data_IF_352828249389
#
_entry.id   IF_352828249389
#
_cell.length_a   1.000
_cell.length_b   1.000
_cell.length_c   1.000
_cell.angle_alpha   90.00
_cell.angle_beta   90.00
_cell.angle_gamma   90.00
#
_symmetry.space_group_name_H-M   'P 1'
#
loop_
_entity.id
_entity.type
_entity.pdbx_description
1 polymer ?
#
# COMPACT_ATOMS: atom_id res chain seq x y z
N UNK A 1 29.18 32.72 -5.66
CA UNK A 1 28.40 31.86 -6.50
C UNK A 1 28.10 31.41 -7.38
N UNK A 2 28.26 29.95 -7.33
CA UNK A 2 28.89 28.84 -8.26
C UNK A 2 27.14 28.36 -8.77
N UNK A 3 27.07 28.42 -9.82
CA UNK A 3 26.00 27.69 -10.59
C UNK A 3 26.03 26.62 -10.65
N UNK A 4 25.02 25.72 -9.93
CA UNK A 4 24.83 24.26 -10.11
C UNK A 4 24.19 24.08 -11.38
N UNK A 5 25.08 23.49 -12.12
CA UNK A 5 24.18 23.25 -13.64
C UNK A 5 23.64 21.56 -13.20
N UNK A 6 22.35 21.56 -13.06
CA UNK A 6 21.69 20.26 -13.01
C UNK A 6 21.35 20.00 -14.34
N UNK A 7 21.65 18.62 -14.09
CA UNK A 7 21.64 17.67 -15.46
C UNK A 7 20.61 16.49 -15.52
N UNK A 8 20.06 16.21 -16.22
CA UNK A 8 19.17 14.83 -16.31
C UNK A 8 19.56 13.70 -15.11
N UNK A 9 20.84 13.40 -15.58
CA UNK A 9 21.58 12.13 -14.81
C UNK A 9 21.09 13.04 -12.50
N UNK A 10 20.58 13.86 -12.77
CA UNK A 10 20.51 14.42 -11.13
C UNK A 10 18.83 13.88 -10.93
N UNK A 11 18.33 13.40 -11.69
CA UNK A 11 17.31 12.61 -11.62
C UNK A 11 17.03 11.19 -11.44
N UNK A 12 18.06 10.13 -11.62
CA UNK A 12 18.23 8.98 -11.30
C UNK A 12 18.19 8.90 -9.41
N UNK A 13 17.62 8.10 -9.18
CA UNK A 13 17.13 7.51 -7.95
C UNK A 13 17.65 6.59 -7.72
N UNK A 14 17.75 5.72 -6.97
CA UNK A 14 17.40 4.04 -6.26
C UNK A 14 16.08 4.03 -6.09
N UNK A 15 15.38 3.28 -7.06
CA UNK A 15 13.71 2.87 -6.80
C UNK A 15 13.55 2.59 -5.62
N UNK A 16 14.32 1.57 -5.73
CA UNK A 16 14.21 0.68 -4.47
C UNK A 16 14.13 0.80 -2.89
N UNK A 17 15.53 1.48 -2.89
CA UNK A 17 15.59 2.76 -1.74
C UNK A 17 14.40 3.46 -1.35
N UNK A 18 13.72 4.51 -2.29
CA UNK A 18 12.92 5.64 -2.55
C UNK A 18 11.13 5.18 -2.01
N UNK A 19 11.27 3.54 -2.66
CA UNK A 19 9.95 2.86 -2.52
C UNK A 19 9.86 2.77 -0.77
N UNK A 20 10.92 1.88 -0.36
CA UNK A 20 10.75 1.47 1.05
C UNK A 20 10.61 2.84 1.79
N UNK A 21 11.39 3.15 1.69
CA UNK A 21 10.86 4.88 2.64
C UNK A 21 9.12 5.14 2.39
N UNK A 22 9.01 5.49 1.27
CA UNK A 22 7.60 5.60 0.88
C UNK A 22 6.44 4.26 1.32
N UNK A 23 6.79 3.47 1.78
CA UNK A 23 6.32 2.45 1.84
C UNK A 23 6.53 2.73 3.22
N UNK A 24 7.17 2.37 3.89
CA UNK A 24 7.63 2.90 5.35
C UNK A 24 6.78 4.18 6.07
N UNK A 25 6.52 5.25 5.23
CA UNK A 25 6.10 6.54 5.79
C UNK A 25 4.83 6.04 5.69
N UNK A 26 3.70 5.39 4.59
CA UNK A 26 2.23 4.81 4.72
C UNK A 26 1.93 3.86 5.71
N UNK A 27 3.17 3.21 5.85
CA UNK A 27 2.12 1.75 6.88
C UNK A 27 2.64 2.22 8.03
N UNK A 28 3.32 2.65 8.49
CA UNK A 28 3.95 3.15 10.07
C UNK A 28 2.90 3.48 11.18
N UNK A 29 1.60 4.05 10.52
CA UNK A 29 1.03 4.42 11.88
C UNK A 29 -0.28 2.88 12.06
N UNK A 30 -0.42 2.42 10.96
CA UNK A 30 -1.39 2.00 10.47
C UNK A 30 -0.99 0.35 10.35
N UNK A 31 -0.19 -0.25 10.55
CA UNK A 31 0.41 -1.68 10.50
C UNK A 31 1.79 -2.01 10.93
N UNK A 32 2.40 -3.16 11.56
CA UNK A 32 3.53 -3.42 11.79
C UNK A 32 3.21 -4.87 11.03
N UNK A 33 4.92 -5.27 10.79
CA UNK A 33 5.05 -7.27 10.05
C UNK A 33 5.63 -7.68 11.31
N UNK A 34 4.91 -8.89 11.52
CA UNK A 34 6.07 -9.84 12.88
C UNK A 34 7.03 -9.96 12.14
N UNK A 35 8.18 -9.88 13.07
CA UNK A 35 9.56 -10.98 11.99
C UNK A 35 9.61 -11.99 12.07
N UNK A 36 8.89 -12.89 13.19
CA UNK A 36 9.33 -14.58 12.71
C UNK A 36 7.99 -14.84 12.42
N UNK A 37 6.77 -14.54 12.37
CA UNK A 37 5.30 -15.08 11.74
C UNK A 37 5.17 -13.96 10.07
N UNK A 38 6.09 -13.03 9.95
CA UNK A 38 5.78 -12.51 8.84
C UNK A 38 4.37 -11.67 8.43
N UNK A 39 3.41 -12.26 9.85
CA UNK A 39 2.11 -11.59 9.75
C UNK A 39 1.73 -10.59 9.98
N UNK A 40 0.92 -9.49 9.46
CA UNK A 40 0.14 -8.43 9.61
C UNK A 40 -0.42 -7.82 10.88
N UNK A 41 0.34 -7.12 11.56
CA UNK A 41 -0.29 -6.41 12.99
C UNK A 41 -0.75 -5.66 12.88
N UNK A 42 -2.23 -5.04 13.04
CA UNK A 42 -3.25 -3.81 12.83
C UNK A 42 -2.33 -3.28 13.91
N UNK A 43 -2.12 -1.65 14.05
CA UNK A 43 -1.94 -0.38 14.97
C UNK A 43 -3.64 0.39 15.24
N UNK A 44 -3.66 1.00 15.95
CA UNK A 44 -4.61 1.58 16.30
C UNK A 44 -4.76 2.93 15.69
N UNK A 45 -4.08 3.70 14.52
CA UNK A 45 -4.26 4.20 13.61
C UNK A 45 -5.13 3.28 12.49
N UNK A 46 -5.06 2.25 12.28
CA UNK A 46 -5.93 1.33 10.90
C UNK A 46 -7.10 1.26 11.58
N UNK A 47 -7.92 1.57 12.50
CA UNK A 47 -9.06 1.28 13.46
C UNK A 47 -9.96 2.91 12.78
N UNK A 48 -9.55 3.70 12.97
CA UNK A 48 -10.01 5.10 12.13
C UNK A 48 -9.90 5.10 10.53
N UNK A 49 -9.62 4.42 9.78
CA UNK A 49 -9.68 4.46 8.29
C UNK A 49 -10.80 4.20 8.25
N UNK A 50 -11.89 4.70 7.17
CA UNK A 50 -12.69 3.77 6.35
C UNK A 50 -12.16 2.74 5.40
N UNK A 51 -13.26 2.04 5.07
CA UNK A 51 -13.43 0.02 4.55
C UNK A 51 -12.04 0.94 2.81
N UNK A 52 -12.45 1.50 2.06
CA UNK A 52 -10.99 1.99 1.34
C UNK A 52 -10.02 2.20 1.68
N UNK A 53 -9.60 2.73 2.44
CA UNK A 53 -8.29 3.21 3.20
C UNK A 53 -7.83 1.62 3.92
N UNK A 54 -8.57 1.50 4.50
CA UNK A 54 -7.62 -0.07 4.92
C UNK A 54 -7.42 -1.37 4.23
N UNK A 55 -8.61 -0.91 2.94
CA UNK A 55 -8.28 -1.91 2.12
C UNK A 55 -6.69 -1.78 1.01
N UNK A 56 -6.62 -0.24 0.70
CA UNK A 56 -5.43 0.15 0.45
C UNK A 56 -4.14 -0.28 1.15
N UNK A 57 -4.08 0.28 2.42
CA UNK A 57 -2.78 -0.18 3.33
C UNK A 57 -2.96 -1.67 3.51
N UNK A 58 -3.67 -2.69 3.66
CA UNK A 58 -3.67 -4.23 3.18
C UNK A 58 -2.51 -4.52 2.02
N UNK A 59 -3.34 -3.84 0.63
CA UNK A 59 -2.41 -4.19 -0.66
C UNK A 59 -1.03 -3.53 -0.06
N UNK A 60 -0.85 -2.43 0.33
CA UNK A 60 0.62 -1.88 0.30
C UNK A 60 1.23 -2.64 1.01
N UNK A 61 0.89 -2.98 2.59
CA UNK A 61 1.28 -4.03 3.15
C UNK A 61 1.69 -5.51 2.28
N UNK A 62 0.89 -5.79 1.43
CA UNK A 62 1.05 -6.90 1.06
C UNK A 62 2.88 -6.77 0.18
N UNK A 63 2.98 -5.80 -0.28
CA UNK A 63 4.26 -5.09 -0.89
C UNK A 63 5.63 -5.65 0.09
N UNK A 64 5.21 -4.74 1.21
CA UNK A 64 6.58 -4.84 2.29
C UNK A 64 6.86 -6.57 2.48
N UNK A 65 5.49 -7.40 2.69
CA UNK A 65 5.77 -8.80 3.06
C UNK A 65 6.61 -9.30 1.74
N UNK A 66 6.49 -8.95 0.52
CA UNK A 66 6.91 -9.79 -0.51
C UNK A 66 8.52 -9.11 -0.50
N UNK A 67 8.93 -7.17 -0.49
CA UNK A 67 9.96 -7.33 -0.33
C UNK A 67 11.00 -7.37 0.72
N UNK A 68 10.27 -7.91 2.06
CA UNK A 68 11.01 -8.69 3.21
C UNK A 68 10.85 -10.23 2.90
N UNK A 69 10.50 -10.34 2.38
CA UNK A 69 10.53 -12.39 1.81
C UNK A 69 9.67 -12.86 2.90
N UNK A 70 8.58 -12.43 3.27
CA UNK A 70 7.18 -12.80 3.93
C UNK A 70 6.53 -12.86 3.21
N UNK A 71 6.26 -13.16 2.08
CA UNK A 71 5.24 -13.44 0.83
C UNK A 71 5.81 -13.68 -0.91
N UNK A 72 5.10 -14.52 -1.61
CA UNK A 72 5.53 -14.92 -3.04
C UNK A 72 5.30 -13.84 -3.87
N UNK A 73 4.28 -13.33 -3.85
CA UNK A 73 3.47 -12.48 -4.54
C UNK A 73 2.73 -11.35 -3.89
N UNK A 74 2.52 -9.88 -4.83
CA UNK A 74 1.48 -8.78 -4.29
C UNK A 74 0.08 -8.76 -4.42
N UNK A 75 -0.40 -9.80 -4.90
CA UNK A 75 -1.73 -9.62 -5.17
C UNK A 75 -2.52 -10.38 -4.37
N UNK A 76 -3.48 -9.69 -3.93
CA UNK A 76 -4.76 -10.46 -2.44
C UNK A 76 -5.99 -10.68 -3.56
N UNK A 77 -6.49 -11.54 -2.93
CA UNK A 77 -8.03 -11.68 -3.05
C UNK A 77 -9.21 -10.74 -1.89
N UNK A 78 -10.07 -10.31 -2.42
CA UNK A 78 -11.38 -9.84 -1.74
C UNK A 78 -10.79 -10.76 0.31
N UNK A 79 -10.75 -11.70 -0.20
CA UNK A 79 -11.16 -13.10 0.76
C UNK A 79 -9.89 -12.71 1.98
N UNK A 80 -8.92 -12.83 1.22
CA UNK A 80 -7.14 -12.77 2.03
C UNK A 80 -7.19 -11.11 3.11
N UNK A 81 -8.00 -10.19 2.02
CA UNK A 81 -7.64 -8.79 2.27
C UNK A 81 -8.95 -8.68 3.21
N UNK A 82 -9.34 -9.27 3.45
CA UNK A 82 -10.77 -9.65 4.82
C UNK A 82 -10.26 -10.08 5.65
N UNK A 83 -9.45 -11.22 5.53
CA UNK A 83 -8.83 -11.85 6.60
C UNK A 83 -8.00 -11.29 7.60
N UNK A 84 -7.01 -10.25 6.76
CA UNK A 84 -6.12 -9.90 6.61
C UNK A 84 -6.14 -7.98 7.62
N UNK A 85 -7.55 -7.75 7.46
CA UNK A 85 -7.88 -6.33 7.84
C UNK A 85 -9.15 -7.00 8.98
N UNK A 86 -9.55 -7.67 8.85
CA UNK A 86 -10.84 -8.00 10.16
C UNK A 86 -12.06 -7.56 9.23
N UNK A 87 -11.91 -6.54 8.16
CA UNK A 87 -13.19 -6.04 7.30
C UNK A 87 -13.97 -7.20 6.77
N UNK A 88 -15.50 -7.55 6.85
CA UNK A 88 -16.03 -8.37 6.10
C UNK A 88 -16.05 -8.36 4.79
N UNK A 89 -16.01 -9.16 3.97
CA UNK A 89 -15.16 -9.61 2.73
C UNK A 89 -16.60 -8.65 1.64
N UNK A 90 -17.66 -9.15 2.32
CA UNK A 90 -18.77 -7.93 1.65
C UNK A 90 -19.09 -6.08 1.55
N UNK A 91 -17.76 -6.25 2.36
CA UNK A 91 -17.12 -4.43 2.77
C UNK A 91 -16.13 -4.77 1.28
N UNK A 92 -15.32 -5.11 1.72
CA UNK A 92 -13.61 -5.13 0.71
C UNK A 92 -14.26 -5.16 -0.46
N UNK A 93 -15.16 -6.37 -1.10
CA UNK A 93 -15.19 -6.42 -2.53
C UNK A 93 -15.22 -4.98 -3.41
N UNK A 94 -16.56 -4.20 -2.97
CA UNK A 94 -16.56 -2.76 -3.37
C UNK A 94 -15.60 -1.66 -3.13
N UNK A 95 -14.97 -2.20 -1.92
CA UNK A 95 -13.85 -0.92 -1.64
C UNK A 95 -12.54 -1.39 -2.89
N UNK A 96 -12.51 -2.53 -3.17
CA UNK A 96 -11.10 -2.44 -3.53
C UNK A 96 -11.42 -2.56 -5.18
N UNK A 97 -12.58 -2.50 -5.77
CA UNK A 97 -13.17 -2.28 -6.86
C UNK A 97 -13.01 -0.94 -6.93
N UNK A 98 -13.71 0.12 -6.15
CA UNK A 98 -13.29 1.53 -6.07
C UNK A 98 -11.98 1.88 -6.34
N UNK A 99 -11.26 1.27 -5.94
CA UNK A 99 -9.95 1.25 -5.71
C UNK A 99 -9.10 1.26 -7.50
N UNK A 100 -9.87 0.20 -7.94
CA UNK A 100 -9.53 -0.13 -9.68
C UNK A 100 -9.96 0.87 -10.33
N UNK A 101 -11.73 1.23 -10.35
CA UNK A 101 -11.95 2.52 -11.39
C UNK A 101 -11.40 3.65 -10.69
N UNK A 102 -11.12 3.72 -9.82
CA UNK A 102 -10.28 5.38 -9.63
C UNK A 102 -8.85 5.04 -9.89
N UNK A 103 -8.51 4.09 -10.78
CA UNK A 103 -6.70 3.92 -10.88
C UNK A 103 -6.19 3.59 -10.07
N UNK A 104 -6.36 3.63 -8.85
CA UNK A 104 -5.29 3.60 -7.96
C UNK A 104 -4.54 1.70 -7.65
N UNK A 105 -6.00 0.72 -7.83
CA UNK A 105 -5.30 -0.65 -8.01
C UNK A 105 -5.53 -1.38 -8.96
N UNK A 106 -5.25 -2.32 -9.46
CA UNK A 106 -4.72 -3.60 -10.69
C UNK A 106 -5.96 -4.58 -10.17
N UNK A 107 -6.53 -4.75 -11.04
CA UNK A 107 -7.20 -6.30 -11.15
C UNK A 107 -6.32 -7.37 -11.89
N UNK A 108 -6.15 -8.46 -11.31
CA UNK A 108 -5.73 -9.54 -12.22
C UNK A 108 -6.53 -10.92 -11.46
N UNK A 109 -7.65 -11.84 -12.11
CA UNK A 109 -8.06 -12.83 -12.40
C UNK A 109 -8.91 -12.54 -10.56
N UNK A 110 -9.52 -11.39 -10.08
CA UNK A 110 -10.17 -11.47 -9.03
C UNK A 110 -9.45 -10.93 -7.86
N UNK A 111 -8.15 -11.23 -8.08
CA UNK A 111 -6.97 -10.37 -6.99
C UNK A 111 -6.71 -8.94 -7.25
N UNK A 112 -6.06 -8.53 -6.36
CA UNK A 112 -5.78 -6.63 -6.86
C UNK A 112 -4.39 -6.50 -5.93
N UNK A 113 -3.83 -5.64 -6.45
CA UNK A 113 -2.80 -5.42 -6.06
C UNK A 113 -2.76 -3.70 -6.77
N UNK A 114 -1.89 -3.15 -5.77
CA UNK A 114 -1.63 -1.80 -5.97
C UNK A 114 -0.34 -1.28 -6.64
N UNK A 115 0.00 -0.81 -7.87
CA UNK A 115 1.50 -0.64 -8.07
C UNK A 115 1.73 0.35 -7.40
N UNK A 116 3.51 0.05 -7.60
CA UNK A 116 4.39 1.01 -6.44
C UNK A 116 4.74 1.97 -7.22
N UNK A 117 4.97 2.79 -8.58
CA UNK A 117 4.84 3.90 -8.88
C UNK A 117 3.50 4.64 -8.48
N UNK A 118 2.24 4.04 -7.98
CA UNK A 118 1.26 4.88 -7.51
C UNK A 118 1.35 5.82 -6.08
N UNK A 119 2.81 5.12 -5.26
CA UNK A 119 2.72 5.62 -3.93
C UNK A 119 2.46 6.98 -3.49
N UNK A 120 2.86 8.18 -4.51
CA UNK A 120 2.98 9.51 -3.81
C UNK A 120 1.55 9.68 -4.25
N UNK A 121 0.72 9.20 -5.31
CA UNK A 121 -0.51 9.65 -5.43
C UNK A 121 -1.52 8.88 -4.26
N UNK A 122 -1.24 7.44 -4.24
CA UNK A 122 -1.83 7.32 -2.40
C UNK A 122 -1.71 7.81 -0.99
N UNK A 123 -0.62 8.31 -0.89
CA UNK A 123 -0.10 9.33 0.33
C UNK A 123 -1.55 10.65 0.10
N UNK A 124 -1.85 10.56 -0.98
CA UNK A 124 -3.29 12.02 -0.93
C UNK A 124 -4.37 11.55 -0.79
N UNK A 125 -4.72 10.18 -1.03
CA UNK A 125 -5.53 9.36 -0.64
C UNK A 125 -5.64 8.33 0.97
N UNK A 126 -4.65 8.64 1.88
CA UNK A 126 -4.73 7.79 2.75
C UNK A 126 -4.15 9.23 4.09
N UNK A 127 -6.00 9.34 4.69
CA UNK A 127 -5.56 10.16 6.16
C UNK A 127 -6.07 11.91 5.19
N UNK A 128 -6.13 11.99 3.87
CA UNK A 128 -7.33 13.15 3.72
C UNK A 128 -8.56 13.14 3.91
N UNK A 129 -8.81 14.00 4.71
CA UNK A 129 -10.39 14.39 4.85
C UNK A 129 -11.21 14.01 3.24
N UNK A 130 -11.87 13.32 3.34
CA UNK A 130 -12.97 13.24 2.05
C UNK A 130 -13.66 14.43 2.64
N UNK A 131 -13.47 15.85 1.35
CA UNK A 131 -14.51 16.85 1.65
C UNK A 131 -15.53 16.24 0.70
#
# INVERSE_FOLDING_TARGET
MSKQNHTLDDLLVDEDELNEELLYGLLADYIRIGNDSGGIILQPGFNNLNSREKSAIILLAQHARVELGKAENRWLTPSEISNASGIKKGTVYPAVRQLEDDGIAQNDDGSYSIPMYNLETIKSYIGGDDE
#
